data_IF_985503863901
#
_entry.id   IF_985503863901
#
_cell.length_a   1.000
_cell.length_b   1.000
_cell.length_c   1.000
_cell.angle_alpha   90.00
_cell.angle_beta   90.00
_cell.angle_gamma   90.00
#
_symmetry.space_group_name_H-M   'P 1'
#
loop_
_entity.id
_entity.type
_entity.pdbx_description
1 polymer ?
#
# COMPACT_ATOMS: atom_id res chain seq x y z
N UNK A 1 -34.27 39.30 -14.73
CA UNK A 1 -34.58 38.68 -15.93
C UNK A 1 -32.71 37.89 -16.84
N UNK A 2 -32.56 37.13 -15.81
CA UNK A 2 -31.73 36.43 -16.86
C UNK A 2 -31.19 36.12 -18.15
N UNK A 3 -30.39 36.57 -18.88
CA UNK A 3 -31.20 36.72 -20.28
C UNK A 3 -30.38 35.01 -20.74
N UNK A 4 -30.88 34.77 -22.03
CA UNK A 4 -30.38 33.52 -22.42
C UNK A 4 -29.22 32.50 -22.48
N UNK A 5 -28.65 33.64 -22.47
CA UNK A 5 -26.86 33.55 -22.97
C UNK A 5 -26.08 33.22 -21.42
N UNK A 6 -27.05 33.50 -20.35
CA UNK A 6 -26.21 33.39 -19.35
C UNK A 6 -26.31 32.32 -18.79
N UNK A 7 -27.70 31.12 -18.75
CA UNK A 7 -28.00 30.41 -19.10
C UNK A 7 -27.15 29.35 -19.27
N UNK A 8 -27.25 29.41 -20.62
CA UNK A 8 -25.94 28.46 -21.65
C UNK A 8 -24.88 28.78 -20.74
N UNK A 9 -24.52 29.48 -20.88
CA UNK A 9 -22.41 30.24 -19.81
C UNK A 9 -22.53 29.48 -18.53
N UNK A 10 -23.62 29.47 -17.51
CA UNK A 10 -23.79 28.36 -16.45
C UNK A 10 -23.92 27.29 -16.59
N UNK A 11 -24.05 26.54 -17.72
CA UNK A 11 -24.47 25.13 -17.69
C UNK A 11 -22.91 24.21 -18.95
N UNK A 12 -22.55 24.97 -19.53
CA UNK A 12 -21.09 25.14 -19.68
C UNK A 12 -20.01 24.63 -18.63
N UNK A 13 -20.27 26.05 -17.88
CA UNK A 13 -19.26 25.90 -16.48
C UNK A 13 -19.49 24.45 -15.61
N UNK A 14 -20.77 24.37 -15.76
CA UNK A 14 -21.36 22.95 -15.20
C UNK A 14 -20.64 21.93 -15.42
N UNK A 15 -20.75 21.81 -16.67
CA UNK A 15 -20.07 20.18 -17.63
C UNK A 15 -18.69 20.18 -17.63
N UNK A 16 -18.19 21.36 -17.23
CA UNK A 16 -16.31 21.59 -17.24
C UNK A 16 -16.08 20.91 -16.15
N UNK A 17 -16.92 21.50 -14.51
CA UNK A 17 -16.55 21.47 -13.36
C UNK A 17 -17.05 19.78 -13.16
N UNK A 18 -17.78 19.31 -14.11
CA UNK A 18 -18.37 17.43 -13.54
C UNK A 18 -17.25 16.88 -14.43
N UNK A 19 -16.82 17.29 -15.85
CA UNK A 19 -15.48 16.41 -16.16
C UNK A 19 -14.37 17.18 -15.53
N UNK A 20 -13.90 17.75 -15.15
CA UNK A 20 -12.67 18.48 -14.47
C UNK A 20 -12.72 16.72 -13.17
N UNK A 21 -13.77 16.94 -12.45
CA UNK A 21 -14.14 16.30 -11.44
C UNK A 21 -14.16 14.60 -11.54
N UNK A 22 -14.34 14.20 -12.95
CA UNK A 22 -14.39 12.68 -13.34
C UNK A 22 -12.73 12.90 -13.98
N UNK A 23 -12.31 13.67 -14.45
CA UNK A 23 -10.93 13.65 -14.59
C UNK A 23 -9.85 13.53 -13.58
N UNK A 24 -10.10 14.30 -12.65
CA UNK A 24 -9.82 13.94 -11.16
C UNK A 24 -9.49 12.60 -10.39
N UNK A 25 -10.43 12.34 -10.84
CA UNK A 25 -10.50 10.70 -10.16
C UNK A 25 -10.11 9.45 -10.73
N UNK A 26 -9.86 10.31 -12.01
CA UNK A 26 -9.11 8.63 -13.00
C UNK A 26 -7.26 8.87 -12.97
N UNK A 27 -7.32 10.40 -12.12
CA UNK A 27 -5.49 10.14 -11.86
C UNK A 27 -5.82 9.57 -10.94
N UNK A 28 -6.75 10.07 -9.47
CA UNK A 28 -6.10 9.38 -8.46
C UNK A 28 -5.53 7.68 -8.37
N UNK A 29 -6.56 6.66 -9.22
CA UNK A 29 -6.67 5.80 -9.21
C UNK A 29 -5.30 4.88 -9.56
N UNK A 30 -4.34 5.15 -10.17
CA UNK A 30 -3.53 3.91 -10.73
C UNK A 30 -2.59 4.14 -9.71
N UNK A 31 -2.40 2.56 -9.07
CA UNK A 31 -1.42 2.37 -8.75
C UNK A 31 -0.01 2.61 -9.73
N UNK A 32 1.25 2.48 -9.06
CA UNK A 32 2.32 2.31 -9.76
C UNK A 32 2.34 1.18 -10.34
N UNK A 33 3.11 1.35 -11.70
CA UNK A 33 3.31 0.09 -12.57
C UNK A 33 4.13 -1.42 -12.12
N UNK A 34 5.12 -0.62 -11.77
CA UNK A 34 6.09 -1.77 -10.75
C UNK A 34 5.39 -1.84 -9.37
N UNK A 35 6.11 -3.42 -8.75
CA UNK A 35 5.45 -3.82 -7.70
C UNK A 35 6.35 -2.63 -6.62
N UNK A 36 5.19 -2.38 -5.49
CA UNK A 36 5.76 -1.42 -4.37
C UNK A 36 5.61 -2.34 -3.02
N UNK A 37 6.96 -2.23 -1.99
CA UNK A 37 6.62 -2.80 -1.19
C UNK A 37 6.52 -1.71 -0.17
N UNK A 38 5.55 -2.03 0.94
CA UNK A 38 5.11 -1.35 2.53
C UNK A 38 4.99 -2.35 3.28
N UNK A 39 5.65 -2.14 4.62
CA UNK A 39 5.80 -2.97 5.82
C UNK A 39 4.33 -2.06 6.66
N UNK A 40 3.96 -2.79 7.68
CA UNK A 40 3.64 -2.12 9.03
C UNK A 40 3.99 -1.22 9.98
N UNK A 41 5.06 -1.74 10.08
CA UNK A 41 6.32 -0.52 10.51
C UNK A 41 7.50 -1.38 9.98
N UNK A 42 8.66 -0.25 10.54
CA UNK A 42 10.07 -0.35 9.77
C UNK A 42 10.76 -0.88 11.41
N UNK A 43 10.77 -0.82 12.29
CA UNK A 43 11.34 -1.58 13.27
C UNK A 43 10.12 -1.87 14.77
N UNK A 44 10.84 -2.97 15.43
CA UNK A 44 10.30 -3.75 16.64
C UNK A 44 11.11 -3.98 17.06
N UNK A 45 11.12 -3.57 18.83
CA UNK A 45 11.64 -3.52 20.02
C UNK A 45 10.93 -4.43 21.13
N UNK A 46 11.14 -5.67 20.72
CA UNK A 46 10.73 -6.87 22.41
C UNK A 46 11.01 -6.13 23.62
N UNK A 47 11.72 -5.28 23.74
CA UNK A 47 12.23 -4.42 25.06
C UNK A 47 12.76 -5.33 25.97
N UNK A 48 12.13 -6.02 27.42
CA UNK A 48 13.10 -6.67 28.34
C UNK A 48 12.33 -8.19 28.33
N UNK A 49 13.71 -9.37 27.71
CA UNK A 49 13.15 -10.72 27.42
C UNK A 49 14.01 -11.29 28.33
N UNK A 50 13.53 -12.24 28.90
CA UNK A 50 14.00 -13.49 30.02
C UNK A 50 14.41 -14.39 28.95
N UNK A 51 16.03 -14.86 29.22
CA UNK A 51 16.69 -16.03 28.48
C UNK A 51 15.83 -17.25 27.92
N UNK A 52 14.25 -17.34 28.04
CA UNK A 52 13.66 -18.49 28.07
C UNK A 52 12.54 -18.21 27.20
N UNK A 53 12.53 -16.84 27.08
CA UNK A 53 11.20 -16.70 26.44
C UNK A 53 11.90 -16.38 24.70
N UNK A 54 10.90 -16.55 23.66
CA UNK A 54 11.03 -16.56 22.51
C UNK A 54 9.57 -15.68 22.18
N UNK A 55 10.10 -14.63 22.11
CA UNK A 55 9.29 -13.45 21.86
C UNK A 55 8.76 -13.45 20.17
N UNK A 56 7.38 -13.25 19.90
CA UNK A 56 7.48 -13.59 18.20
C UNK A 56 6.53 -11.97 17.98
N UNK A 57 6.96 -11.88 16.66
CA UNK A 57 6.86 -10.51 16.14
C UNK A 57 6.16 -10.73 14.45
N UNK A 58 4.88 -10.21 14.16
CA UNK A 58 4.65 -10.13 13.03
C UNK A 58 4.46 -9.13 12.07
N UNK A 59 5.26 -9.04 11.08
CA UNK A 59 5.52 -7.90 9.64
C UNK A 59 4.53 -7.68 9.20
N UNK A 60 3.47 -6.99 8.44
CA UNK A 60 2.49 -7.35 7.43
C UNK A 60 3.67 -6.49 6.34
N UNK A 61 3.64 -7.25 5.05
CA UNK A 61 4.02 -6.93 3.85
C UNK A 61 2.83 -6.80 3.37
N UNK A 62 2.89 -6.08 2.34
CA UNK A 62 1.53 -4.87 1.47
C UNK A 62 2.54 -4.52 0.38
N UNK A 63 1.82 -5.25 -0.88
CA UNK A 63 1.65 -4.74 -2.10
C UNK A 63 1.14 -3.41 -2.51
N UNK A 64 1.54 -2.41 -2.69
CA UNK A 64 1.24 -1.30 -3.52
C UNK A 64 0.94 -0.66 -4.97
N UNK A 65 1.82 -1.78 -5.42
CA UNK A 65 2.22 -1.62 -6.51
C UNK A 65 1.29 -1.94 -7.50
N UNK A 66 1.05 -2.01 -9.42
CA UNK A 66 0.47 -2.68 -9.70
C UNK A 66 0.96 -4.14 -10.03
N UNK A 67 2.16 -4.01 -9.92
CA UNK A 67 2.27 -5.53 -10.73
C UNK A 67 2.51 -6.65 -9.19
N UNK A 68 3.08 -7.96 -10.10
CA UNK A 68 2.95 -8.84 -8.26
C UNK A 68 4.64 -8.35 -7.84
N UNK A 69 4.72 -8.17 -6.51
CA UNK A 69 5.86 -8.35 -5.91
C UNK A 69 6.50 -9.73 -5.34
N UNK A 70 7.33 -9.89 -5.72
CA UNK A 70 8.33 -11.40 -5.37
C UNK A 70 9.10 -10.97 -4.12
N UNK A 71 9.09 -12.06 -3.05
CA UNK A 71 10.69 -11.66 -1.81
C UNK A 71 11.19 -12.73 -2.38
N UNK A 72 12.22 -12.49 -2.96
CA UNK A 72 12.95 -13.48 -4.12
C UNK A 72 13.88 -14.11 -1.82
N UNK A 73 14.03 -13.43 -1.34
CA UNK A 73 15.26 -13.74 0.27
C UNK A 73 14.60 -13.25 1.56
N UNK A 74 14.66 -13.42 2.87
CA UNK A 74 15.04 -13.10 3.95
C UNK A 74 16.04 -13.25 4.40
N UNK A 75 16.48 -12.10 5.30
CA UNK A 75 18.17 -12.64 5.72
C UNK A 75 17.94 -12.04 7.28
N UNK A 76 17.94 -12.78 8.14
CA UNK A 76 18.20 -12.39 9.60
C UNK A 76 19.42 -12.00 9.71
N UNK A 77 20.09 -10.90 10.51
CA UNK A 77 21.69 -10.49 10.65
C UNK A 77 21.74 -11.48 11.98
N UNK A 78 21.26 -11.78 12.81
CA UNK A 78 21.71 -12.67 13.72
C UNK A 78 21.44 -14.34 13.51
N UNK A 79 21.82 -14.98 13.49
CA UNK A 79 22.22 -16.66 13.23
C UNK A 79 21.13 -17.24 13.90
N UNK A 80 20.13 -15.99 15.45
CA UNK A 80 19.61 -16.86 16.54
C UNK A 80 18.10 -16.19 15.93
N UNK A 81 17.95 -15.47 15.02
CA UNK A 81 16.55 -15.05 14.62
C UNK A 81 15.98 -15.71 13.56
N UNK A 82 14.97 -16.51 13.75
CA UNK A 82 14.01 -17.03 12.55
C UNK A 82 13.20 -16.54 12.12
N UNK A 83 13.40 -16.72 10.63
CA UNK A 83 11.72 -16.06 9.87
C UNK A 83 11.14 -16.45 9.11
N UNK A 84 9.71 -16.31 8.66
CA UNK A 84 8.81 -17.22 8.09
C UNK A 84 7.73 -15.97 7.31
N UNK A 85 7.57 -16.52 5.95
CA UNK A 85 6.83 -15.89 5.01
C UNK A 85 5.43 -16.36 4.80
N UNK A 86 4.46 -15.90 5.05
CA UNK A 86 3.52 -16.98 4.48
C UNK A 86 3.05 -16.99 3.02
N UNK A 87 3.79 -15.92 2.44
CA UNK A 87 3.78 -16.11 0.84
C UNK A 87 4.59 -15.36 0.37
N UNK A 88 5.60 -15.46 -0.64
CA UNK A 88 6.52 -15.08 -1.28
C UNK A 88 6.40 -14.45 -2.80
N UNK A 89 4.83 -14.35 -2.80
CA UNK A 89 4.01 -14.08 -3.93
C UNK A 89 3.21 -13.29 -3.40
N UNK A 90 3.01 -11.65 -3.88
CA UNK A 90 2.16 -10.51 -3.49
C UNK A 90 1.49 -9.96 -4.52
N UNK A 91 0.32 -10.47 -4.89
CA UNK A 91 -0.38 -9.84 -5.57
C UNK A 91 -0.62 -8.17 -5.57
N UNK A 92 -0.97 -7.35 -6.79
CA UNK A 92 -1.23 -5.71 -6.33
C UNK A 92 -2.28 -5.67 -5.18
N UNK A 93 -2.29 -4.80 -4.25
CA UNK A 93 -2.72 -4.25 -3.22
C UNK A 93 -3.21 -5.62 -2.26
N UNK A 94 -2.50 -6.58 -2.66
CA UNK A 94 -2.72 -7.98 -1.62
C UNK A 94 -1.47 -7.65 -0.35
N UNK A 95 -1.50 -8.73 0.51
CA UNK A 95 -0.60 -8.69 1.84
C UNK A 95 -0.19 -9.78 1.95
N UNK A 96 1.30 -9.82 2.65
CA UNK A 96 1.70 -10.99 3.39
C UNK A 96 2.52 -11.02 4.81
N UNK A 97 2.04 -11.81 5.60
CA UNK A 97 2.60 -11.88 6.82
C UNK A 97 4.32 -12.15 7.13
N UNK A 98 5.12 -11.51 7.64
CA UNK A 98 7.29 -12.20 7.71
C UNK A 98 6.49 -12.32 9.67
N UNK A 99 6.62 -13.27 10.15
CA UNK A 99 6.42 -13.74 11.38
C UNK A 99 7.78 -14.26 11.64
N UNK A 100 8.18 -12.82 12.44
CA UNK A 100 9.96 -13.29 12.98
C UNK A 100 9.83 -13.74 14.99
N UNK A 101 11.00 -14.38 15.27
CA UNK A 101 11.33 -14.89 16.42
C UNK A 101 12.54 -14.62 16.83
#
# INVERSE_FOLDING_TARGET
MMSKKNSIVLGLIGIILIGAFLIYYNIQSKAPRFPQISLSEEEWDFGKIKEDERPVHIFTIKNLGGEELIINRVRASCGCTATMLTSDHILPGKSAELKTT
#
